data_IF_890047383103
#
_entry.id   IF_890047383103
#
_cell.length_a   1.000
_cell.length_b   1.000
_cell.length_c   1.000
_cell.angle_alpha   90.00
_cell.angle_beta   90.00
_cell.angle_gamma   90.00
#
_symmetry.space_group_name_H-M   'P 1'
#
loop_
_entity.id
_entity.type
_entity.pdbx_description
1 polymer ?
#
# COMPACT_ATOMS: atom_id res chain seq x y z
N UNK A 1 11.25 5.37 -27.61
CA UNK A 1 12.45 3.48 -27.18
C UNK A 1 13.59 3.58 -28.13
N UNK A 2 13.91 4.49 -29.17
CA UNK A 2 14.96 4.23 -29.77
C UNK A 2 16.44 4.69 -28.92
N UNK A 3 16.51 5.79 -27.57
CA UNK A 3 17.50 5.56 -27.03
C UNK A 3 17.89 4.60 -26.01
N UNK A 4 17.02 3.49 -26.17
CA UNK A 4 17.68 2.65 -25.01
C UNK A 4 17.54 1.39 -25.59
N UNK A 5 17.11 1.08 -26.92
CA UNK A 5 17.77 0.26 -27.61
C UNK A 5 19.26 0.06 -28.05
N UNK A 6 19.86 1.99 -27.72
CA UNK A 6 21.44 2.31 -28.70
C UNK A 6 21.94 1.69 -26.96
N UNK A 7 21.90 1.59 -26.26
CA UNK A 7 22.43 1.61 -24.67
C UNK A 7 22.63 0.09 -23.83
N UNK A 8 22.14 -0.67 -24.46
CA UNK A 8 21.28 -1.89 -24.02
C UNK A 8 21.57 -2.58 -25.09
N UNK A 9 21.35 -2.65 -26.39
CA UNK A 9 21.00 -3.57 -27.23
C UNK A 9 19.99 -4.18 -27.28
N UNK A 10 18.72 -4.49 -26.81
CA UNK A 10 17.68 -5.12 -26.11
C UNK A 10 16.76 -4.26 -25.52
N UNK A 11 15.65 -4.43 -25.90
CA UNK A 11 14.40 -3.85 -24.98
C UNK A 11 13.72 -4.94 -24.40
N UNK A 12 14.76 -5.11 -22.82
CA UNK A 12 13.88 -5.92 -22.13
C UNK A 12 12.91 -4.94 -20.97
N UNK A 13 11.68 -5.94 -20.99
CA UNK A 13 10.31 -5.25 -20.17
C UNK A 13 10.73 -4.68 -18.76
N UNK A 14 10.71 -3.37 -18.34
CA UNK A 14 11.52 -3.37 -17.07
C UNK A 14 10.23 -3.89 -15.70
N UNK A 15 10.34 -4.96 -15.00
CA UNK A 15 9.95 -4.77 -14.09
C UNK A 15 9.84 -4.11 -13.00
N UNK A 16 8.70 -3.23 -13.04
CA UNK A 16 8.52 -2.67 -11.63
C UNK A 16 8.10 -3.33 -10.69
N UNK A 17 8.79 -3.14 -9.70
CA UNK A 17 8.53 -3.74 -8.21
C UNK A 17 7.86 -2.81 -7.40
N UNK A 18 6.60 -2.68 -6.87
CA UNK A 18 6.01 -1.61 -6.36
C UNK A 18 6.60 -1.91 -4.93
N UNK A 19 6.65 -0.86 -4.22
CA UNK A 19 6.60 -0.60 -2.74
C UNK A 19 5.77 -2.25 -2.07
N UNK A 20 6.25 -2.47 -0.87
CA UNK A 20 5.74 -3.43 -0.24
C UNK A 20 4.53 -3.09 0.40
N UNK A 21 3.75 -3.39 0.96
CA UNK A 21 2.84 -3.62 1.80
C UNK A 21 2.80 -3.36 3.03
N UNK A 22 2.25 -1.84 3.63
CA UNK A 22 2.92 -1.82 4.79
C UNK A 22 2.08 -2.23 5.88
N UNK A 23 0.68 -2.90 5.37
CA UNK A 23 -0.52 -3.58 6.29
C UNK A 23 -0.55 -4.39 6.45
N UNK A 24 -0.71 -5.61 7.22
CA UNK A 24 -0.93 -7.30 7.54
C UNK A 24 -2.69 -7.02 6.68
N UNK A 25 -2.74 -8.37 6.30
CA UNK A 25 -4.37 -8.60 6.10
C UNK A 25 -5.14 -8.88 7.21
N UNK A 26 -4.51 -8.76 8.72
CA UNK A 26 -5.20 -8.28 9.16
C UNK A 26 -5.62 -7.14 9.37
N UNK A 27 -4.74 -6.21 9.36
CA UNK A 27 -4.48 -4.95 9.33
C UNK A 27 -5.76 -4.12 8.52
N UNK A 28 -5.59 -4.73 7.24
CA UNK A 28 -6.30 -4.62 6.13
C UNK A 28 -8.05 -4.95 6.43
N UNK A 29 -8.11 -5.83 7.07
CA UNK A 29 -9.43 -6.61 7.84
C UNK A 29 -10.11 -5.48 8.73
N UNK A 30 -9.03 -4.81 9.70
CA UNK A 30 -9.79 -3.88 10.70
C UNK A 30 -10.13 -2.78 10.26
N UNK A 31 -9.21 -2.18 9.53
CA UNK A 31 -9.56 -1.20 8.92
C UNK A 31 -11.00 -1.35 7.74
N UNK A 32 -11.05 -2.28 7.36
CA UNK A 32 -12.34 -2.00 6.05
C UNK A 32 -13.41 -1.93 7.52
N UNK A 33 -13.48 -2.78 8.31
CA UNK A 33 -14.53 -3.16 9.62
C UNK A 33 -15.07 -1.64 10.06
N UNK A 34 -13.92 -0.92 10.76
CA UNK A 34 -13.85 0.26 11.01
C UNK A 34 -14.30 1.10 10.33
N UNK A 35 -13.68 1.06 9.12
CA UNK A 35 -14.20 2.19 8.20
C UNK A 35 -15.51 2.24 7.94
N UNK A 36 -16.13 1.20 7.82
CA UNK A 36 -17.44 0.44 7.67
C UNK A 36 -18.90 1.15 8.54
N UNK A 37 -18.17 0.93 10.00
CA UNK A 37 -18.47 1.40 11.25
C UNK A 37 -19.09 3.02 11.25
N UNK A 38 -17.77 3.27 11.14
CA UNK A 38 -17.51 4.67 11.06
C UNK A 38 -17.09 5.47 9.92
N UNK A 39 -18.53 5.60 9.14
CA UNK A 39 -18.40 6.45 7.62
C UNK A 39 -17.61 7.85 7.77
N UNK A 40 -17.85 8.26 9.00
CA UNK A 40 -17.16 9.70 8.68
C UNK A 40 -15.98 10.15 9.25
N UNK A 41 -15.42 8.81 9.96
CA UNK A 41 -14.33 8.81 10.85
C UNK A 41 -13.19 9.62 9.61
N UNK A 42 -12.08 10.16 10.76
CA UNK A 42 -10.84 10.86 10.23
C UNK A 42 -9.99 9.41 10.08
N UNK A 43 -9.32 9.82 8.76
CA UNK A 43 -7.94 8.95 8.86
C UNK A 43 -7.39 8.72 9.94
N UNK A 44 -6.56 9.86 10.33
CA UNK A 44 -5.71 10.08 11.58
C UNK A 44 -6.47 9.17 13.17
N UNK A 45 -7.33 8.51 13.10
CA UNK A 45 -8.41 8.68 14.45
C UNK A 45 -8.30 7.23 14.07
N UNK A 46 -8.51 6.77 12.32
CA UNK A 46 -8.45 5.42 12.22
C UNK A 46 -6.80 4.83 12.56
N UNK A 47 -5.70 4.93 11.67
CA UNK A 47 -4.83 4.79 11.97
C UNK A 47 -4.45 4.67 13.56
N UNK A 48 -4.85 5.79 14.67
CA UNK A 48 -4.55 5.45 15.86
C UNK A 48 -5.24 4.43 16.69
N UNK A 49 -6.70 4.59 16.40
CA UNK A 49 -7.23 2.99 16.48
C UNK A 49 -6.64 1.99 15.84
N UNK A 50 -5.76 1.41 14.63
CA UNK A 50 -5.59 0.84 14.04
C UNK A 50 -4.03 0.29 15.02
N UNK A 51 -3.38 1.28 15.14
CA UNK A 51 -2.19 1.34 16.18
C UNK A 51 -2.48 0.57 17.57
N UNK A 52 -3.43 1.16 18.41
CA UNK A 52 -3.95 0.64 19.67
C UNK A 52 -4.26 -0.55 19.53
N UNK A 53 -4.90 -1.04 18.23
CA UNK A 53 -5.63 -2.40 18.40
C UNK A 53 -4.65 -3.72 18.38
N UNK A 54 -3.03 -2.90 17.07
CA UNK A 54 -2.34 -3.54 16.61
C UNK A 54 -1.20 -3.81 17.90
N UNK A 55 -0.84 -3.04 18.47
CA UNK A 55 -0.28 -2.99 19.79
C UNK A 55 1.51 -2.81 18.98
N UNK A 56 1.45 -1.63 17.91
CA UNK A 56 2.44 -0.99 17.43
C UNK A 56 2.50 0.06 17.44
#
# INVERSE_FOLDING_TARGET
MWSRYQMHGDVIPIYRVGRQRATTQAQDRFIVVQARRHRFMNATVLQNDLLNASGV
#
